data_IF_392403839774
#
_entry.id   IF_392403839774
#
_cell.length_a   1.000
_cell.length_b   1.000
_cell.length_c   1.000
_cell.angle_alpha   90.00
_cell.angle_beta   90.00
_cell.angle_gamma   90.00
#
_symmetry.space_group_name_H-M   'P 1'
#
loop_
_entity.id
_entity.type
_entity.pdbx_description
1 polymer ?
#
# COMPACT_ATOMS: atom_id res chain seq x y z
N UNK A 1 -26.40 2.49 18.58
CA UNK A 1 -26.14 3.93 18.13
C UNK A 1 -24.62 3.79 17.57
N UNK A 2 -24.79 3.92 15.98
CA UNK A 2 -23.51 4.16 15.25
C UNK A 2 -22.46 4.43 15.73
N UNK A 3 -21.42 4.42 15.83
CA UNK A 3 -20.27 5.15 16.44
C UNK A 3 -19.38 5.89 15.01
N UNK A 4 -19.52 6.81 14.99
CA UNK A 4 -18.67 8.05 14.38
C UNK A 4 -17.47 7.94 15.13
N UNK A 5 -16.35 8.29 14.31
CA UNK A 5 -15.08 8.33 14.33
C UNK A 5 -14.68 9.49 15.36
N UNK A 6 -15.97 10.40 15.15
CA UNK A 6 -15.71 12.16 15.73
C UNK A 6 -16.42 11.56 16.97
N UNK A 7 -16.91 10.70 17.81
CA UNK A 7 -18.06 10.67 19.11
C UNK A 7 -17.06 10.08 19.90
N UNK A 8 -17.46 10.27 21.57
CA UNK A 8 -16.98 9.49 22.41
C UNK A 8 -17.09 8.26 22.30
N UNK A 9 -15.43 7.66 21.48
CA UNK A 9 -15.32 6.10 21.63
C UNK A 9 -15.10 5.41 22.94
N UNK A 10 -15.90 4.30 23.64
CA UNK A 10 -15.14 3.38 24.77
C UNK A 10 -14.73 2.20 24.47
N UNK A 11 -14.13 1.55 24.59
CA UNK A 11 -13.25 0.07 24.54
C UNK A 11 -13.39 -0.66 23.99
N UNK A 12 -15.01 -1.22 24.06
CA UNK A 12 -15.51 -2.26 23.29
C UNK A 12 -16.31 -1.75 21.84
N UNK A 13 -15.85 -0.37 21.08
CA UNK A 13 -16.18 -0.10 19.97
C UNK A 13 -15.18 -0.29 19.05
N UNK A 14 -14.32 -0.13 19.04
CA UNK A 14 -12.82 -0.57 18.27
C UNK A 14 -13.11 -2.33 17.60
N UNK A 15 -13.51 -1.79 16.45
CA UNK A 15 -12.77 -3.28 15.58
C UNK A 15 -12.28 -2.79 14.38
N UNK A 16 -12.12 -4.14 13.36
CA UNK A 16 -10.61 -3.72 12.75
C UNK A 16 -11.22 -2.64 11.50
N UNK A 17 -12.60 -2.21 11.02
CA UNK A 17 -12.47 -1.35 10.25
C UNK A 17 -12.93 -0.03 10.83
N UNK A 18 -13.22 0.37 12.04
CA UNK A 18 -13.17 1.41 12.75
C UNK A 18 -11.86 1.94 13.10
N UNK A 19 -10.61 1.07 13.46
CA UNK A 19 -9.45 1.52 13.18
C UNK A 19 -8.68 2.03 11.79
N UNK A 20 -9.44 1.03 11.06
CA UNK A 20 -8.76 1.35 9.45
C UNK A 20 -9.01 2.53 9.09
N UNK A 21 -10.39 3.09 9.52
CA UNK A 21 -11.43 4.08 8.85
C UNK A 21 -10.22 5.43 9.80
N UNK A 22 -10.11 5.29 10.88
CA UNK A 22 -9.40 6.61 11.53
C UNK A 22 -7.82 6.38 11.03
N UNK A 23 -7.26 5.35 10.65
CA UNK A 23 -5.91 5.14 10.56
C UNK A 23 -6.28 6.18 8.71
N UNK A 24 -6.98 6.25 7.55
CA UNK A 24 -7.22 6.46 6.42
C UNK A 24 -7.56 8.07 6.71
N UNK A 25 -8.25 8.23 7.62
CA UNK A 25 -8.79 9.86 7.74
C UNK A 25 -7.44 10.30 8.67
N UNK A 26 -6.53 9.89 8.93
CA UNK A 26 -4.68 10.51 9.55
C UNK A 26 -4.17 10.88 7.96
N UNK A 27 -4.31 9.49 7.55
CA UNK A 27 -2.93 9.60 6.23
C UNK A 27 -3.61 10.46 5.28
N UNK A 28 -5.00 10.84 4.87
CA UNK A 28 -5.37 11.50 4.59
C UNK A 28 -4.97 13.21 4.29
N UNK A 29 -4.86 13.48 5.79
CA UNK A 29 -4.64 14.82 6.46
C UNK A 29 -2.53 14.62 5.85
N UNK A 30 -1.70 13.47 5.50
CA UNK A 30 -0.40 13.50 5.23
C UNK A 30 -0.78 13.68 3.80
N UNK A 31 -1.35 13.28 3.01
CA UNK A 31 -1.58 13.40 1.50
C UNK A 31 -1.49 14.59 1.43
N UNK A 32 -2.64 15.36 2.23
CA UNK A 32 -2.58 16.43 1.73
C UNK A 32 -2.07 17.63 1.79
N UNK A 33 -1.42 17.18 3.07
CA UNK A 33 -0.20 17.78 3.40
C UNK A 33 1.11 18.35 2.14
N UNK A 34 1.15 17.11 1.34
CA UNK A 34 2.52 17.26 0.19
C UNK A 34 1.88 16.03 -0.66
N UNK A 35 0.60 16.25 -1.60
CA UNK A 35 0.35 15.45 -2.67
C UNK A 35 0.80 15.17 -4.05
N UNK A 36 2.09 15.63 -4.30
CA UNK A 36 3.06 15.63 -4.95
C UNK A 36 3.55 14.65 -5.14
N UNK A 37 4.67 15.15 -3.87
CA UNK A 37 5.54 14.37 -3.60
C UNK A 37 5.59 13.44 -2.60
N UNK A 38 5.09 13.51 -2.20
CA UNK A 38 4.45 12.78 -0.72
C UNK A 38 5.10 13.50 0.56
N UNK A 39 5.35 12.52 1.92
CA UNK A 39 5.89 13.47 2.83
C UNK A 39 7.66 12.78 3.04
N UNK A 40 8.05 11.97 1.74
CA UNK A 40 9.36 11.62 1.68
C UNK A 40 9.43 10.03 2.05
N UNK A 41 10.10 9.03 1.00
CA UNK A 41 10.35 7.49 1.69
C UNK A 41 11.37 8.15 2.74
N UNK A 42 10.62 7.14 3.93
CA UNK A 42 11.37 6.99 5.80
C UNK A 42 10.87 8.15 6.24
N UNK A 43 10.13 9.09 5.72
CA UNK A 43 9.42 10.15 6.70
C UNK A 43 8.05 9.82 7.02
N UNK A 44 7.31 9.13 6.21
CA UNK A 44 6.07 9.00 6.37
C UNK A 44 5.47 8.30 7.60
N UNK A 45 6.51 7.69 8.20
CA UNK A 45 6.00 6.74 9.34
C UNK A 45 5.92 8.16 10.43
N UNK A 46 6.87 8.98 10.41
CA UNK A 46 6.54 10.14 11.55
C UNK A 46 5.49 10.87 10.87
N UNK A 47 5.23 11.29 9.95
CA UNK A 47 4.15 11.98 9.56
C UNK A 47 2.98 12.01 9.93
N UNK A 48 2.80 10.76 9.54
CA UNK A 48 1.57 9.40 10.07
C UNK A 48 1.58 9.22 11.29
N UNK A 49 2.32 8.91 12.65
CA UNK A 49 2.45 9.06 13.83
C UNK A 49 2.00 11.01 14.32
N UNK A 50 2.70 11.96 13.83
CA UNK A 50 2.36 13.33 14.46
C UNK A 50 0.67 13.67 13.86
N UNK A 51 0.17 12.67 13.06
CA UNK A 51 -0.97 13.47 12.53
C UNK A 51 -1.85 12.78 13.41
N UNK A 52 -1.55 11.28 13.87
CA UNK A 52 -1.72 10.70 15.53
C UNK A 52 -1.94 11.63 16.48
N UNK A 53 -0.83 11.91 16.74
CA UNK A 53 -1.13 12.79 17.70
C UNK A 53 -1.92 14.08 17.96
N UNK A 54 -1.73 14.87 16.55
CA UNK A 54 -2.39 16.15 16.52
C UNK A 54 -4.44 15.07 16.69
N UNK A 55 -4.92 14.41 16.57
CA UNK A 55 -6.20 13.76 16.77
C UNK A 55 -5.95 12.76 18.12
N UNK A 56 -5.47 12.66 18.72
CA UNK A 56 -5.41 11.77 19.95
C UNK A 56 -5.53 10.02 19.67
N UNK A 57 -5.00 9.79 18.57
CA UNK A 57 -5.31 8.52 18.42
C UNK A 57 -4.42 7.69 18.84
N UNK A 58 -4.61 7.27 20.37
CA UNK A 58 -3.66 6.19 21.11
C UNK A 58 -3.32 5.15 20.92
N UNK A 59 -4.33 4.97 20.05
CA UNK A 59 -4.15 3.36 19.42
C UNK A 59 -3.72 3.30 18.26
N UNK A 60 -2.87 4.19 17.60
CA UNK A 60 -2.38 4.07 16.34
C UNK A 60 -0.65 4.95 16.65
N UNK A 61 -0.84 5.32 17.94
CA UNK A 61 0.36 5.75 18.67
C UNK A 61 1.24 4.67 19.32
N UNK A 62 0.81 3.94 19.99
CA UNK A 62 1.02 2.86 20.70
C UNK A 62 1.42 1.37 19.89
N UNK A 63 0.29 1.15 18.49
CA UNK A 63 1.03 0.22 17.84
C UNK A 63 1.48 0.28 16.30
N UNK A 64 1.91 1.47 16.35
CA UNK A 64 2.44 2.20 15.29
C UNK A 64 1.91 1.89 13.91
N UNK A 65 0.82 1.95 13.42
CA UNK A 65 0.26 1.32 12.45
C UNK A 65 0.39 2.01 10.98
N UNK A 66 0.92 1.11 9.98
CA UNK A 66 0.25 1.84 8.56
C UNK A 66 -0.58 1.69 8.20
N UNK A 67 -0.73 2.34 6.67
CA UNK A 67 -2.09 2.26 6.22
C UNK A 67 -2.89 1.10 6.10
N UNK A 68 -2.77 0.41 6.09
CA UNK A 68 -3.32 -1.26 5.60
C UNK A 68 -3.61 -0.95 4.22
N UNK A 69 -2.85 -0.44 3.67
CA UNK A 69 -3.10 -0.47 1.71
C UNK A 69 -2.02 -0.08 1.41
N UNK A 70 -1.25 -0.83 0.39
CA UNK A 70 0.16 -0.48 -0.33
C UNK A 70 -0.38 1.12 -1.40
N UNK A 71 -1.50 1.31 -1.80
CA UNK A 71 -1.27 2.36 -2.66
C UNK A 71 -1.77 3.79 -1.42
N UNK A 72 -2.48 3.94 -0.50
CA UNK A 72 -2.43 4.81 0.16
C UNK A 72 -0.82 4.94 0.75
N UNK A 73 -0.37 4.13 1.04
CA UNK A 73 1.05 4.29 1.80
C UNK A 73 1.94 4.92 0.99
N UNK A 74 2.31 4.18 0.04
CA UNK A 74 2.72 4.93 -1.24
C UNK A 74 2.47 6.22 -1.72
N UNK A 75 1.24 6.71 -2.05
CA UNK A 75 0.37 7.66 -2.03
C UNK A 75 1.18 9.01 -1.13
N UNK A 76 1.14 8.43 0.19
CA UNK A 76 1.27 8.75 1.24
C UNK A 76 3.00 9.48 1.71
N UNK A 77 3.77 8.26 0.70
CA UNK A 77 4.64 8.47 1.03
C UNK A 77 5.48 9.19 0.23
N UNK A 78 5.40 9.02 -1.29
CA UNK A 78 6.07 9.50 -2.67
C UNK A 78 4.79 10.21 -3.56
N UNK A 79 3.72 10.64 -2.40
CA UNK A 79 2.90 11.52 -3.49
C UNK A 79 2.31 10.51 -5.35
N UNK A 80 1.98 12.05 -5.82
CA UNK A 80 1.05 11.64 -7.21
C UNK A 80 1.58 11.30 -8.27
N UNK A 81 3.81 11.59 -8.21
CA UNK A 81 4.79 11.03 -8.93
C UNK A 81 4.70 10.13 -8.53
N UNK A 82 5.14 9.29 -7.48
CA UNK A 82 5.62 8.11 -7.45
C UNK A 82 4.46 7.53 -7.29
N UNK A 83 3.19 7.38 -6.65
CA UNK A 83 2.14 6.55 -7.13
C UNK A 83 1.67 6.53 -8.65
N UNK A 84 1.85 7.11 -9.48
CA UNK A 84 1.84 7.16 -11.02
C UNK A 84 2.96 6.31 -11.40
N UNK A 85 4.37 6.63 -10.68
CA UNK A 85 5.04 5.35 -11.68
C UNK A 85 5.04 4.32 -11.08
N UNK A 86 4.55 3.82 -9.90
CA UNK A 86 4.18 2.43 -9.58
C UNK A 86 2.91 2.08 -10.13
N UNK A 87 2.34 2.70 -10.37
CA UNK A 87 0.74 2.40 -11.48
C UNK A 87 1.18 1.81 -12.76
N UNK A 88 2.04 1.97 -13.59
CA UNK A 88 2.79 2.63 -14.84
C UNK A 88 3.50 1.45 -14.51
N UNK A 89 4.74 1.19 -13.91
CA UNK A 89 5.83 0.11 -14.15
C UNK A 89 5.25 -0.63 -13.24
N UNK A 90 4.38 -0.92 -12.60
CA UNK A 90 4.13 -2.34 -11.44
C UNK A 90 2.74 -3.19 -12.42
N UNK A 91 2.03 -2.36 -12.35
CA UNK A 91 0.68 -2.55 -12.96
C UNK A 91 0.54 -2.39 -14.57
N UNK A 92 0.38 -1.45 -14.84
CA UNK A 92 0.18 -1.44 -16.77
C UNK A 92 1.54 -2.15 -17.42
N UNK A 93 2.41 -1.90 -17.49
CA UNK A 93 3.90 -2.35 -18.08
C UNK A 93 3.64 -3.85 -17.92
N UNK A 94 3.71 -4.86 -16.61
CA UNK A 94 3.41 -5.80 -16.51
C UNK A 94 2.63 -6.86 -17.47
N UNK A 95 1.44 -6.15 -17.52
CA UNK A 95 0.41 -6.62 -18.01
C UNK A 95 0.22 -7.01 -19.81
N UNK A 96 1.57 -6.18 -20.27
CA UNK A 96 1.79 -6.20 -21.54
C UNK A 96 2.36 -7.51 -22.16
N UNK A 97 2.30 -8.48 -22.55
CA UNK A 97 2.55 -9.82 -23.09
C UNK A 97 2.96 -10.60 -21.71
N UNK A 98 2.08 -10.54 -20.84
CA UNK A 98 2.63 -11.35 -20.05
C UNK A 98 1.08 -12.58 -20.49
N UNK A 99 1.64 -14.05 -19.97
CA UNK A 99 0.24 -15.14 -20.24
C UNK A 99 -0.91 -15.07 -18.91
N UNK A 100 -1.61 -15.60 -19.37
CA UNK A 100 -3.03 -15.63 -18.54
C UNK A 100 -2.94 -15.79 -16.93
N UNK A 101 -1.32 -17.28 -16.70
CA UNK A 101 -1.32 -17.10 -15.47
C UNK A 101 -0.48 -16.29 -14.52
N UNK A 102 0.47 -15.67 -15.49
CA UNK A 102 1.01 -13.88 -14.70
C UNK A 102 0.06 -13.16 -14.46
N UNK A 103 -0.98 -12.98 -15.44
CA UNK A 103 -2.43 -12.33 -15.59
C UNK A 103 -2.59 -12.02 -13.70
N UNK A 104 -2.93 -13.09 -14.14
CA UNK A 104 -3.98 -13.74 -12.65
C UNK A 104 -2.99 -13.66 -11.25
N UNK A 105 -1.95 -13.56 -11.25
CA UNK A 105 -0.72 -13.50 -10.51
C UNK A 105 -1.04 -11.86 -10.00
N UNK A 106 -0.77 -11.36 -10.98
CA UNK A 106 -0.06 -9.23 -10.77
C UNK A 106 -1.91 -9.42 -10.57
N UNK A 107 -3.35 -9.65 -11.17
CA UNK A 107 -4.36 -9.55 -10.28
C UNK A 107 -4.94 -9.80 -9.44
N UNK A 108 -3.98 -10.75 -8.50
CA UNK A 108 -4.18 -11.04 -7.09
C UNK A 108 -3.56 -10.06 -6.10
N UNK A 109 -2.07 -9.74 -6.28
CA UNK A 109 -1.57 -8.64 -6.26
C UNK A 109 -1.98 -7.45 -6.08
N UNK A 110 -2.48 -7.15 -7.01
CA UNK A 110 -3.09 -5.61 -7.39
C UNK A 110 -4.43 -5.34 -6.03
N UNK A 111 -5.09 -7.08 -6.19
CA UNK A 111 -5.87 -6.67 -5.03
C UNK A 111 -5.86 -7.11 -3.21
N UNK A 112 -4.84 -7.68 -3.25
CA UNK A 112 -4.59 -7.52 -1.92
C UNK A 112 -3.52 -6.12 -1.77
N UNK A 113 -3.26 -5.69 -2.28
CA UNK A 113 -2.55 -4.30 -1.84
C UNK A 113 -3.79 -3.32 -1.27
N UNK A 114 -4.91 -3.70 -1.74
CA UNK A 114 -5.86 -2.81 -1.62
C UNK A 114 -6.27 -3.03 0.29
N UNK A 115 -5.86 -4.15 1.04
CA UNK A 115 -6.06 -4.59 2.16
C UNK A 115 -5.11 -4.97 3.26
N UNK A 116 -3.78 -4.59 2.60
CA UNK A 116 -2.94 -4.59 3.14
C UNK A 116 -1.17 -3.98 2.43
N UNK A 117 -0.56 -3.82 3.43
CA UNK A 117 1.04 -3.73 3.34
C UNK A 117 1.96 -4.14 3.18
N UNK A 118 1.95 -5.10 1.72
CA UNK A 118 2.78 -5.73 1.64
C UNK A 118 4.15 -4.90 1.57
N UNK A 119 4.19 -4.25 0.59
CA UNK A 119 5.90 -4.19 0.78
C UNK A 119 6.82 -3.51 1.48
N UNK A 120 5.90 -2.85 2.69
CA UNK A 120 6.33 -2.79 4.02
C UNK A 120 6.85 -3.72 4.79
N UNK A 121 6.54 -5.47 4.38
CA UNK A 121 6.59 -6.51 5.05
C UNK A 121 7.76 -7.25 4.28
N UNK A 122 8.56 -7.53 4.95
CA UNK A 122 9.75 -8.40 4.24
C UNK A 122 9.30 -10.07 3.72
N UNK A 123 8.28 -10.16 4.22
CA UNK A 123 7.90 -12.14 3.59
C UNK A 123 7.30 -11.07 2.12
N UNK A 124 6.20 -10.37 2.85
CA UNK A 124 5.90 -9.62 0.96
C UNK A 124 6.74 -9.34 -0.11
N UNK A 125 7.89 -8.53 -0.06
CA UNK A 125 8.92 -8.52 -0.94
C UNK A 125 9.82 -9.64 -1.25
N UNK A 126 9.52 -10.92 -0.09
CA UNK A 126 9.94 -12.26 -0.83
C UNK A 126 8.81 -13.12 -1.73
N UNK A 127 7.95 -12.57 -1.16
CA UNK A 127 6.67 -13.67 -1.96
C UNK A 127 6.44 -12.51 -3.25
N UNK A 128 6.69 -11.63 -3.43
CA UNK A 128 6.50 -11.10 -4.50
C UNK A 128 7.94 -11.29 -5.32
N UNK A 129 9.10 -11.35 -4.92
CA UNK A 129 10.25 -11.26 -5.81
C UNK A 129 10.19 -12.87 -6.47
N UNK A 130 9.78 -13.72 -5.76
CA UNK A 130 9.34 -15.14 -5.84
C UNK A 130 8.70 -15.23 -7.40
N UNK A 131 7.27 -15.12 -7.16
CA UNK A 131 6.78 -15.16 -8.06
C UNK A 131 7.02 -14.34 -9.42
N UNK A 132 7.82 -13.13 -9.53
CA UNK A 132 8.20 -12.48 -10.56
C UNK A 132 9.10 -13.21 -10.89
N UNK A 133 10.16 -13.86 -10.19
CA UNK A 133 11.13 -14.58 -10.82
C UNK A 133 10.83 -15.55 -11.61
N UNK A 134 9.66 -16.42 -10.81
CA UNK A 134 9.03 -17.76 -11.58
C UNK A 134 8.51 -17.00 -12.76
N UNK A 135 7.77 -16.39 -13.16
CA UNK A 135 6.67 -15.83 -14.26
C UNK A 135 8.10 -15.52 -15.33
N UNK A 136 9.03 -14.99 -14.74
CA UNK A 136 10.08 -14.65 -15.61
C UNK A 136 10.86 -16.15 -16.23
N UNK A 137 10.68 -17.06 -15.28
CA UNK A 137 11.71 -18.36 -15.53
C UNK A 137 11.16 -19.03 -16.77
N UNK A 138 9.87 -18.42 -16.95
CA UNK A 138 8.65 -19.28 -18.13
C UNK A 138 8.81 -18.75 -19.36
N UNK A 139 9.19 -17.49 -19.32
CA UNK A 139 9.08 -16.60 -20.49
C UNK A 139 10.05 -17.65 -21.69
N UNK A 140 9.85 -17.90 -22.64
CA UNK A 140 10.34 -18.61 -23.69
C UNK A 140 11.12 -17.83 -24.45
N UNK A 141 12.17 -17.53 -23.93
CA UNK A 141 13.87 -17.12 -24.93
C UNK A 141 13.54 -17.71 -26.58
N UNK A 142 12.53 -16.49 -26.88
CA UNK A 142 12.48 -16.72 -28.55
C UNK A 142 13.57 -15.63 -29.52
N UNK A 143 15.13 -16.10 -28.45
CA UNK A 143 15.97 -15.18 -28.97
C UNK A 143 16.93 -16.45 -29.84
N UNK A 144 16.66 -17.55 -30.01
CA UNK A 144 17.99 -18.04 -30.31
C UNK A 144 17.57 -19.87 -31.68
N UNK A 145 16.77 -19.10 -31.88
CA UNK A 145 15.81 -20.09 -33.22
C UNK A 145 15.54 -19.25 -34.47
N UNK A 146 16.25 -18.10 -34.79
CA UNK A 146 16.34 -17.74 -35.63
C UNK A 146 17.81 -17.18 -36.47
N UNK A 147 18.74 -18.16 -36.50
CA UNK A 147 20.01 -17.64 -36.49
C UNK A 147 20.53 -19.18 -37.82
#
# INVERSE_FOLDING_TARGET
VESHYNGELTAEQWNGLNIRLAIWTCGMEVIKANPLIGAGLGDKEKALTDEYKKKDFRFGIRTNKNMHSNYLDLFASMGLIGFGLFVIGFLILPMRGIEILGALILIDFMLSFFTETYIDRSMGCVMFGFWVSLLLSFRKTQVLSST
#
